data_IF_200962058852
#
_entry.id   IF_200962058852
#
_cell.length_a   1.000
_cell.length_b   1.000
_cell.length_c   1.000
_cell.angle_alpha   90.00
_cell.angle_beta   90.00
_cell.angle_gamma   90.00
#
_symmetry.space_group_name_H-M   'P 1'
#
loop_
_entity.id
_entity.type
_entity.pdbx_description
1 polymer ?
#
# COMPACT_ATOMS: atom_id res chain seq x y z
N UNK A 1 -23.68 -3.04 9.82
CA UNK A 1 -23.49 -4.34 10.51
C UNK A 1 -22.32 -5.14 9.32
N UNK A 2 -21.05 -5.34 9.73
CA UNK A 2 -20.29 -6.28 9.10
C UNK A 2 -20.79 -7.19 8.34
N UNK A 3 -20.51 -8.35 7.94
CA UNK A 3 -20.76 -9.24 7.51
C UNK A 3 -19.62 -10.52 7.10
N UNK A 4 -19.72 -11.04 8.47
CA UNK A 4 -18.34 -11.75 9.18
C UNK A 4 -18.20 -13.08 8.16
N UNK A 5 -19.31 -13.56 7.33
CA UNK A 5 -19.22 -14.51 6.27
C UNK A 5 -18.26 -14.02 5.51
N UNK A 6 -17.99 -12.37 4.69
CA UNK A 6 -17.10 -12.70 3.46
C UNK A 6 -15.81 -12.25 3.82
N UNK A 7 -15.04 -13.25 2.64
CA UNK A 7 -13.70 -13.02 2.76
C UNK A 7 -13.53 -11.67 2.20
N UNK A 8 -12.35 -11.23 2.74
CA UNK A 8 -11.40 -9.89 2.64
C UNK A 8 -11.41 -9.80 1.22
N UNK A 9 -11.32 -8.85 0.64
CA UNK A 9 -11.06 -8.61 -0.70
C UNK A 9 -9.68 -8.93 -0.59
N UNK A 10 -8.82 -8.19 -0.25
CA UNK A 10 -7.50 -8.61 0.25
C UNK A 10 -6.67 -8.34 1.53
N UNK A 11 -4.96 -8.23 1.55
CA UNK A 11 -4.60 -7.54 2.48
C UNK A 11 -3.91 -6.20 2.12
N UNK A 12 -4.54 -5.52 2.59
CA UNK A 12 -3.92 -3.71 2.91
C UNK A 12 -2.55 -3.76 3.69
N UNK A 13 -1.66 -2.83 3.63
CA UNK A 13 -0.77 -2.68 4.64
C UNK A 13 -0.77 -0.87 4.16
N UNK A 14 -0.76 -0.13 5.22
CA UNK A 14 -0.32 1.09 5.06
C UNK A 14 0.76 1.77 6.29
N UNK A 15 1.73 2.21 5.42
CA UNK A 15 2.86 2.59 6.81
C UNK A 15 2.93 4.21 6.42
N UNK A 16 2.32 5.10 7.82
CA UNK A 16 2.77 6.06 7.94
C UNK A 16 2.72 6.25 9.24
N UNK A 17 3.73 7.38 9.72
CA UNK A 17 4.05 7.96 11.14
C UNK A 17 3.31 8.62 11.45
N UNK A 18 2.18 9.36 11.03
CA UNK A 18 1.00 10.28 11.55
C UNK A 18 -0.09 8.92 12.03
N UNK A 19 -0.21 8.57 13.35
CA UNK A 19 -1.08 8.17 13.99
C UNK A 19 -2.90 8.49 13.25
N UNK A 20 -2.79 9.70 13.49
CA UNK A 20 -4.44 9.59 12.54
C UNK A 20 -4.35 9.14 11.43
N UNK A 21 -3.90 9.83 10.62
CA UNK A 21 -3.87 9.15 9.11
C UNK A 21 -4.07 7.53 9.24
N UNK A 22 -2.97 7.12 9.97
CA UNK A 22 -2.75 5.64 9.57
C UNK A 22 -4.39 5.04 10.24
N UNK A 23 -4.87 5.34 11.30
CA UNK A 23 -6.23 5.11 11.84
C UNK A 23 -7.20 4.96 10.77
N UNK A 24 -7.16 6.39 10.25
CA UNK A 24 -8.46 6.45 9.40
C UNK A 24 -8.26 5.60 8.08
N UNK A 25 -6.80 5.37 7.76
CA UNK A 25 -7.30 4.67 6.50
C UNK A 25 -7.42 3.58 6.94
N UNK A 26 -7.11 3.22 7.99
CA UNK A 26 -7.72 1.33 9.04
C UNK A 26 -8.99 1.27 8.53
N UNK A 27 -10.05 2.35 9.39
CA UNK A 27 -11.35 2.60 9.45
C UNK A 27 -11.82 2.47 7.95
N UNK A 28 -11.52 2.87 7.02
CA UNK A 28 -11.87 3.32 5.47
C UNK A 28 -11.91 2.11 5.12
N UNK A 29 -10.56 1.60 5.12
CA UNK A 29 -10.40 0.38 4.29
C UNK A 29 -10.94 -1.11 4.96
N UNK A 30 -11.49 -0.94 5.92
CA UNK A 30 -11.55 -1.93 6.89
C UNK A 30 -13.31 -1.93 6.36
N UNK A 31 -13.73 -1.14 6.68
CA UNK A 31 -15.10 -0.57 6.33
C UNK A 31 -15.60 -1.26 4.67
N UNK A 32 -14.58 -1.12 3.83
CA UNK A 32 -14.74 -1.80 2.66
C UNK A 32 -13.82 -3.30 2.21
N UNK A 33 -13.95 -4.10 3.37
CA UNK A 33 -14.41 -5.07 3.67
C UNK A 33 -12.65 -5.64 3.32
N UNK A 34 -11.46 -4.48 3.55
CA UNK A 34 -10.10 -4.93 3.17
C UNK A 34 -9.54 -5.79 4.39
N UNK A 35 -8.09 -6.89 4.52
CA UNK A 35 -8.06 -7.12 5.85
C UNK A 35 -6.72 -5.75 6.03
N UNK A 36 -6.87 -4.91 6.75
CA UNK A 36 -5.87 -3.71 6.84
C UNK A 36 -5.04 -4.19 8.09
N UNK A 37 -3.32 -3.95 7.98
CA UNK A 37 -2.30 -4.01 8.56
C UNK A 37 -1.57 -2.37 8.37
N UNK A 38 -1.50 -2.01 9.82
CA UNK A 38 -0.98 -0.74 9.94
C UNK A 38 0.69 -0.62 10.47
N UNK A 39 1.96 -0.11 9.86
CA UNK A 39 2.76 0.05 10.29
C UNK A 39 2.74 1.63 10.62
N UNK A 40 4.16 2.19 11.66
CA UNK A 40 4.12 3.26 12.19
C UNK A 40 6.18 3.46 11.48
N UNK A 41 6.37 2.75 11.02
CA UNK A 41 7.71 2.82 10.37
C UNK A 41 8.49 1.73 9.44
N UNK A 42 9.02 2.29 8.74
CA UNK A 42 10.15 0.62 7.69
C UNK A 42 10.13 -0.32 8.12
N UNK A 43 10.44 -0.17 9.68
CA UNK A 43 11.46 -1.52 9.89
C UNK A 43 9.71 -2.27 10.42
N UNK A 44 9.05 -1.82 11.00
CA UNK A 44 7.24 -2.73 11.18
C UNK A 44 6.79 -2.85 9.91
N UNK A 45 6.73 -2.27 9.21
CA UNK A 45 6.56 -2.78 7.77
C UNK A 45 6.97 -3.64 6.60
N UNK A 46 8.49 -3.70 7.30
CA UNK A 46 9.29 -4.95 6.87
C UNK A 46 8.73 -6.52 7.52
N UNK A 47 8.72 -6.20 8.53
CA UNK A 47 8.26 -7.44 9.38
C UNK A 47 7.02 -7.80 9.00
N UNK A 48 5.99 -6.79 8.48
CA UNK A 48 4.49 -7.09 8.02
C UNK A 48 4.71 -8.07 6.70
N UNK A 49 5.28 -7.17 6.14
CA UNK A 49 5.53 -7.77 4.42
C UNK A 49 5.77 -9.16 4.37
N UNK A 50 6.77 -9.42 5.50
CA UNK A 50 7.18 -10.82 5.64
C UNK A 50 6.57 -11.64 5.96
N UNK A 51 5.71 -11.45 6.86
CA UNK A 51 4.71 -12.66 7.85
C UNK A 51 3.03 -12.15 7.26
N UNK A 52 2.93 -11.27 6.70
CA UNK A 52 1.57 -11.49 5.92
C UNK A 52 0.82 -11.26 4.54
N UNK A 53 2.13 -10.75 4.26
CA UNK A 53 2.42 -10.56 2.31
C UNK A 53 1.08 -9.66 1.92
N UNK A 54 0.83 -8.61 2.43
CA UNK A 54 -0.48 -8.12 1.94
C UNK A 54 0.14 -7.63 0.13
N UNK A 55 -1.40 -7.80 -0.11
CA UNK A 55 -1.23 -7.57 -2.15
C UNK A 55 -1.19 -6.12 -2.34
N UNK A 56 -1.60 -5.13 -1.55
CA UNK A 56 -1.30 -3.65 -1.72
C UNK A 56 -0.64 -2.85 -0.19
N UNK A 57 0.33 -2.25 -0.68
CA UNK A 57 0.81 -1.18 0.06
C UNK A 57 0.62 0.14 0.10
N UNK A 58 0.26 0.82 1.01
CA UNK A 58 0.26 2.24 1.23
C UNK A 58 1.08 2.90 2.01
N UNK A 59 2.25 3.45 1.33
CA UNK A 59 3.45 3.85 1.47
C UNK A 59 3.85 5.56 1.90
N UNK A 60 4.46 5.92 2.92
CA UNK A 60 4.33 7.35 3.10
C UNK A 60 5.53 7.67 2.84
N UNK A 61 6.68 8.95 2.34
CA UNK A 61 7.85 8.93 2.43
C UNK A 61 8.27 9.60 3.48
N UNK A 62 8.00 10.73 4.13
CA UNK A 62 8.79 11.34 4.96
C UNK A 62 8.24 10.56 6.74
N UNK A 63 8.95 9.68 7.01
CA UNK A 63 8.82 9.15 8.54
C UNK A 63 9.57 8.99 9.16
N UNK A 64 9.80 9.17 10.04
CA UNK A 64 11.18 9.10 11.41
C UNK A 64 11.93 7.76 10.95
N UNK A 65 13.33 7.73 10.58
CA UNK A 65 14.31 6.52 10.97
C UNK A 65 14.10 6.10 9.36
N UNK A 66 14.09 5.40 9.06
CA UNK A 66 14.07 4.37 7.68
C UNK A 66 12.64 5.52 6.86
N UNK A 67 13.19 6.13 5.85
CA UNK A 67 12.16 6.83 5.06
C UNK A 67 11.35 6.01 4.13
N UNK A 68 10.54 6.43 3.08
CA UNK A 68 9.54 5.66 2.53
C UNK A 68 10.67 5.01 1.51
N UNK A 69 11.43 5.89 0.54
CA UNK A 69 12.32 5.20 -0.48
C UNK A 69 12.98 4.04 0.12
N UNK A 70 13.46 4.32 1.28
CA UNK A 70 14.28 3.07 2.09
C UNK A 70 13.54 2.05 1.79
N UNK A 71 12.40 2.42 2.01
CA UNK A 71 11.51 1.34 2.70
C UNK A 71 10.90 0.51 1.40
N UNK A 72 10.79 1.27 0.79
CA UNK A 72 9.99 0.62 -0.82
C UNK A 72 11.33 -0.59 -1.56
N UNK A 73 12.99 0.31 -1.60
CA UNK A 73 13.40 -0.81 -1.93
C UNK A 73 13.46 -1.92 -1.53
N UNK A 74 13.63 -1.93 -0.07
CA UNK A 74 13.95 -2.95 0.65
C UNK A 74 12.48 -3.85 0.77
N UNK A 75 11.40 -3.47 0.49
CA UNK A 75 10.20 -4.51 0.39
C UNK A 75 10.73 -4.65 -0.80
N UNK A 76 10.63 -4.23 -2.03
CA UNK A 76 10.97 -4.76 -3.30
C UNK A 76 11.95 -6.18 -3.21
N UNK A 77 12.57 -6.17 -2.97
CA UNK A 77 13.95 -7.02 -2.05
C UNK A 77 13.13 -8.69 -1.64
N UNK A 78 11.93 -8.03 -0.91
CA UNK A 78 11.49 -9.31 -0.74
C UNK A 78 10.28 -9.59 -1.19
N UNK A 79 9.42 -8.59 -1.95
CA UNK A 79 7.91 -9.10 -2.49
C UNK A 79 8.25 -8.51 -3.97
N UNK A 80 8.25 -9.00 -5.04
CA UNK A 80 8.00 -7.80 -6.35
C UNK A 80 6.52 -8.00 -6.85
N UNK A 81 5.69 -8.86 -6.26
CA UNK A 81 4.21 -8.72 -6.87
C UNK A 81 3.48 -8.31 -6.20
N UNK A 82 3.72 -7.35 -4.80
CA UNK A 82 2.56 -6.42 -4.01
C UNK A 82 2.58 -5.16 -4.84
N UNK A 83 1.41 -4.17 -4.84
CA UNK A 83 1.02 -3.70 -5.69
C UNK A 83 1.85 -1.88 -4.13
N UNK A 84 2.51 -1.65 -4.74
CA UNK A 84 2.78 0.08 -3.62
C UNK A 84 2.40 1.16 -4.22
N UNK A 85 1.71 1.61 -3.83
CA UNK A 85 1.46 3.20 -3.94
C UNK A 85 1.62 4.14 -3.35
N UNK A 86 2.70 4.85 -3.62
CA UNK A 86 3.14 5.94 -2.45
C UNK A 86 2.23 6.89 -2.31
N UNK A 87 2.05 7.24 -1.16
CA UNK A 87 1.08 8.27 -0.53
C UNK A 87 1.40 9.31 0.19
N UNK A 88 1.92 10.23 -0.17
CA UNK A 88 2.66 11.31 0.41
C UNK A 88 2.48 12.97 0.56
N UNK A 89 3.04 13.35 1.04
CA UNK A 89 3.21 15.29 0.61
C UNK A 89 4.32 15.63 0.32
N UNK A 90 5.29 14.65 0.02
CA UNK A 90 6.38 14.91 -1.27
C UNK A 90 6.25 15.03 -2.82
N UNK A 91 6.72 16.06 -3.50
CA UNK A 91 5.60 16.65 -4.78
C UNK A 91 6.99 16.54 -5.78
N UNK A 92 8.16 16.93 -5.19
CA UNK A 92 9.04 16.93 -6.25
C UNK A 92 9.42 15.51 -7.26
N UNK A 93 9.90 16.37 -8.54
CA UNK A 93 9.49 15.53 -9.63
C UNK A 93 10.91 14.05 -9.61
N UNK A 94 11.97 15.06 -9.07
CA UNK A 94 12.89 13.70 -8.78
C UNK A 94 12.99 12.52 -7.75
N UNK A 95 11.99 12.66 -6.70
CA UNK A 95 11.55 12.04 -5.86
C UNK A 95 10.76 11.16 -6.44
N UNK A 96 9.06 11.69 -6.86
CA UNK A 96 8.62 11.12 -8.16
C UNK A 96 8.89 9.93 -8.92
N UNK A 97 9.99 10.21 -9.60
CA UNK A 97 10.76 9.35 -10.56
C UNK A 97 11.85 8.51 -10.26
N UNK A 98 12.33 8.82 -8.74
CA UNK A 98 12.65 7.81 -8.20
C UNK A 98 12.53 6.55 -7.29
N UNK A 99 11.29 7.06 -6.88
CA UNK A 99 10.00 5.97 -6.32
C UNK A 99 9.48 4.84 -7.29
N UNK A 100 8.99 5.58 -8.55
CA UNK A 100 8.75 4.69 -9.96
C UNK A 100 9.85 3.74 -10.15
N UNK A 101 11.05 4.15 -9.94
CA UNK A 101 11.97 3.61 -10.59
C UNK A 101 12.55 2.24 -9.93
N UNK A 102 12.37 2.86 -8.20
CA UNK A 102 12.54 1.28 -7.17
C UNK A 102 11.41 0.34 -6.93
N UNK A 103 10.35 0.67 -8.14
CA UNK A 103 9.44 -0.36 -8.70
C UNK A 103 7.61 0.65 -8.08
N UNK A 104 8.03 1.44 -7.49
CA UNK A 104 6.78 1.63 -6.89
C UNK A 104 5.46 1.78 -8.08
N UNK A 105 4.18 1.64 -8.03
CA UNK A 105 3.20 0.96 -8.90
C UNK A 105 2.30 2.57 -9.25
N UNK A 106 2.17 3.52 -8.41
CA UNK A 106 1.56 4.74 -8.38
C UNK A 106 2.13 5.66 -7.41
N UNK A 107 2.33 6.95 -7.59
CA UNK A 107 2.63 7.90 -6.86
C UNK A 107 1.27 9.14 -6.52
N UNK A 108 0.61 8.91 -5.44
CA UNK A 108 -0.38 9.95 -5.02
C UNK A 108 0.15 10.78 -3.82
N UNK A 109 -0.51 12.48 -4.53
CA UNK A 109 0.29 13.46 -3.73
C UNK A 109 -0.93 13.48 -2.41
N UNK A 110 -0.44 14.07 -1.27
CA UNK A 110 -1.40 14.18 -0.35
C UNK A 110 -1.72 16.02 -0.32
N UNK A 111 -2.84 16.59 0.15
CA UNK A 111 -3.92 16.22 0.13
C UNK A 111 -4.34 15.15 -0.47
N UNK A 112 -5.40 14.36 -0.44
CA UNK A 112 -6.17 13.43 -1.26
C UNK A 112 -7.45 13.25 -0.71
N UNK A 113 -8.49 12.75 -2.03
CA UNK A 113 -9.82 12.36 -2.00
C UNK A 113 -9.36 10.60 -1.10
N UNK A 114 -10.03 10.14 -0.75
CA UNK A 114 -10.39 8.93 0.01
C UNK A 114 -11.23 8.31 -0.97
N UNK A 115 -12.10 8.58 -1.62
CA UNK A 115 -12.69 8.00 -2.67
C UNK A 115 -12.11 7.99 -4.21
N UNK A 116 -11.04 8.54 -4.54
CA UNK A 116 -10.40 8.73 -5.42
C UNK A 116 -9.23 7.36 -5.10
N UNK A 117 -8.52 7.33 -4.00
CA UNK A 117 -7.84 6.08 -3.07
C UNK A 117 -8.09 5.08 -3.88
N UNK A 118 -9.72 4.99 -2.77
CA UNK A 118 -10.79 3.36 -2.68
C UNK A 118 -10.75 3.22 -4.57
N UNK A 119 -10.19 4.15 -5.19
CA UNK A 119 -10.63 3.41 -6.81
C UNK A 119 -9.38 3.20 -7.57
N UNK A 120 -8.30 4.00 -6.86
CA UNK A 120 -7.20 3.29 -7.72
C UNK A 120 -6.52 2.33 -6.76
N UNK A 121 -6.92 1.91 -5.68
CA UNK A 121 -6.48 0.70 -4.86
C UNK A 121 -7.78 -0.60 -5.57
N UNK A 122 -8.64 -0.49 -5.67
CA UNK A 122 -9.44 -1.15 -6.63
C UNK A 122 -9.21 -1.57 -7.75
N UNK A 123 -8.62 -0.71 -8.56
CA UNK A 123 -8.10 -1.41 -10.12
C UNK A 123 -6.98 -1.82 -9.88
N UNK A 124 -6.41 -1.62 -8.74
CA UNK A 124 -4.84 -2.31 -8.75
C UNK A 124 -5.08 -3.49 -8.49
N UNK A 125 -6.28 -4.18 -7.43
CA UNK A 125 -6.36 -5.28 -6.92
C UNK A 125 -7.05 -6.25 -8.39
N UNK A 126 -8.10 -5.25 -9.11
CA UNK A 126 -8.76 -5.98 -10.12
C UNK A 126 -7.55 -6.26 -11.46
N UNK A 127 -6.68 -5.67 -11.73
CA UNK A 127 -5.59 -5.61 -12.50
C UNK A 127 -4.76 -6.62 -12.06
N UNK A 128 -4.08 -7.12 -10.78
CA UNK A 128 -3.72 -8.15 -10.24
C UNK A 128 -4.45 -9.59 -10.44
N UNK A 129 -5.52 -9.47 -9.89
CA UNK A 129 -6.39 -10.97 -10.45
C UNK A 129 -6.58 -10.91 -11.83
N UNK A 130 -6.44 -10.48 -12.77
CA UNK A 130 -6.53 -10.86 -14.22
C UNK A 130 -5.49 -11.09 -14.40
N UNK A 131 -4.34 -10.59 -13.91
CA UNK A 131 -2.79 -10.84 -14.43
C UNK A 131 -2.73 -12.91 -14.02
N UNK A 132 -3.01 -12.91 -12.69
CA UNK A 132 -3.09 -14.01 -11.51
C UNK A 132 -3.75 -15.58 -12.88
N UNK A 133 -4.83 -14.59 -13.00
CA UNK A 133 -6.14 -15.81 -14.04
C UNK A 133 -4.79 -15.42 -15.53
N UNK A 134 -4.97 -14.94 -16.00
CA UNK A 134 -3.56 -14.88 -17.29
C UNK A 134 -2.76 -16.56 -16.97
N UNK A 135 -2.10 -15.89 -15.72
CA UNK A 135 -0.69 -17.38 -15.01
C UNK A 135 -1.45 -18.42 -15.28
N UNK A 136 -2.96 -18.50 -14.38
CA UNK A 136 -3.52 -19.71 -14.28
C UNK A 136 -3.85 -20.67 -15.23
N UNK A 137 -3.87 -19.99 -16.79
CA UNK A 137 -4.65 -20.33 -17.87
C UNK A 137 -3.30 -20.80 -18.83
N UNK A 138 -2.29 -20.49 -18.49
CA UNK A 138 -0.89 -20.79 -19.18
C UNK A 138 -0.25 -22.15 -18.62
#
# INVERSE_FOLDING_TARGET
>A
MQNNNQKPVCKILTVDDEMGIDSFFYEFFTARNYEVFSAQSGKEALEIVKKERPRIILLDINMRGMDGIETLAKIREIDKEAAIIMVTGVKDDDTINKALDLGANDYITKPLSLEYLDKVVLLKFVSMEIRDLGKSLN
#
